data_IF_512336443159
#
_entry.id   IF_512336443159
#
_cell.length_a   1.000
_cell.length_b   1.000
_cell.length_c   1.000
_cell.angle_alpha   90.00
_cell.angle_beta   90.00
_cell.angle_gamma   90.00
#
_symmetry.space_group_name_H-M   'P 1'
#
loop_
_entity.id
_entity.type
_entity.pdbx_description
1 polymer ?
#
# COMPACT_ATOMS: atom_id res chain seq x y z
N UNK A 1 -19.49 -3.84 -5.45
CA UNK A 1 -18.62 -5.24 -5.59
C UNK A 1 -17.66 -5.40 -4.64
N UNK A 2 -16.76 -4.18 -4.46
CA UNK A 2 -15.33 -4.27 -3.65
C UNK A 2 -16.07 -4.22 -2.00
N UNK A 3 -16.83 -3.05 -1.54
CA UNK A 3 -17.00 -3.22 -0.32
C UNK A 3 -17.87 -4.37 0.10
N UNK A 4 -18.70 -4.79 -1.20
CA UNK A 4 -19.52 -6.07 -0.74
C UNK A 4 -18.18 -7.37 -0.47
N UNK A 5 -17.30 -7.10 -0.75
CA UNK A 5 -16.23 -8.39 -0.61
C UNK A 5 -15.61 -8.40 0.77
N UNK A 6 -15.85 -7.24 1.78
CA UNK A 6 -15.20 -6.92 2.39
C UNK A 6 -15.71 -7.76 3.68
N UNK A 7 -16.99 -8.01 3.63
CA UNK A 7 -17.64 -8.78 4.57
C UNK A 7 -17.33 -9.66 4.86
N UNK A 8 -16.63 -10.72 3.87
CA UNK A 8 -15.60 -11.95 4.07
C UNK A 8 -14.32 -11.81 4.10
N UNK A 9 -13.74 -11.03 3.36
CA UNK A 9 -12.09 -10.71 4.07
C UNK A 9 -11.83 -10.31 5.04
N UNK A 10 -12.43 -9.03 5.64
CA UNK A 10 -12.22 -8.45 6.57
C UNK A 10 -11.97 -8.86 7.85
N UNK A 11 -12.76 -10.17 8.15
CA UNK A 11 -13.11 -11.00 9.11
C UNK A 11 -11.96 -12.30 9.24
N UNK A 12 -11.65 -12.45 7.78
CA UNK A 12 -10.21 -13.41 7.84
C UNK A 12 -9.39 -12.55 7.83
N UNK A 13 -8.73 -11.69 7.80
CA UNK A 13 -8.00 -10.76 8.27
C UNK A 13 -7.55 -10.58 9.41
N UNK A 14 -8.53 -10.32 9.83
CA UNK A 14 -8.82 -9.87 11.65
C UNK A 14 -8.38 -11.22 12.43
N UNK A 15 -9.24 -12.50 11.82
CA UNK A 15 -8.27 -13.47 12.66
C UNK A 15 -7.04 -14.05 12.43
N UNK A 16 -6.49 -13.93 11.04
CA UNK A 16 -4.97 -14.22 10.88
C UNK A 16 -4.31 -13.18 11.50
N UNK A 17 -4.45 -11.72 11.41
CA UNK A 17 -3.86 -10.55 12.33
C UNK A 17 -3.60 -11.61 13.39
N UNK A 18 -4.84 -11.64 14.76
CA UNK A 18 -4.64 -12.08 16.21
C UNK A 18 -3.70 -13.43 16.02
N UNK A 19 -4.35 -14.10 15.40
CA UNK A 19 -3.23 -15.59 15.36
C UNK A 19 -2.10 -15.25 15.05
N UNK A 20 -1.08 -14.42 14.31
CA UNK A 20 -0.08 -13.77 13.88
C UNK A 20 0.66 -13.49 14.95
N UNK A 21 -0.05 -11.84 15.65
CA UNK A 21 0.38 -11.58 16.98
C UNK A 21 0.73 -11.68 18.23
N UNK A 22 -0.29 -13.44 18.34
CA UNK A 22 -0.27 -13.99 19.35
C UNK A 22 1.02 -14.89 18.89
N UNK A 23 0.97 -15.56 17.78
CA UNK A 23 2.07 -16.47 17.52
C UNK A 23 3.73 -15.42 18.09
N UNK A 24 3.89 -14.20 17.29
CA UNK A 24 5.07 -13.49 17.37
C UNK A 24 5.33 -13.78 18.91
N UNK A 25 4.24 -12.71 19.39
CA UNK A 25 4.30 -12.69 20.99
C UNK A 25 4.76 -13.89 21.75
N UNK A 26 4.46 -14.74 22.08
CA UNK A 26 5.05 -16.05 22.56
C UNK A 26 6.02 -16.27 22.37
N UNK A 27 6.65 -15.70 20.70
CA UNK A 27 8.44 -16.10 20.54
C UNK A 27 9.13 -15.46 21.34
N UNK A 28 8.58 -13.74 21.59
CA UNK A 28 8.71 -12.63 21.72
C UNK A 28 8.82 -12.40 23.18
N UNK A 29 8.36 -13.80 24.12
CA UNK A 29 7.96 -13.59 25.17
C UNK A 29 8.66 -13.18 26.70
N UNK A 30 10.27 -13.19 25.87
CA UNK A 30 11.37 -12.92 27.15
C UNK A 30 11.44 -11.15 27.04
N UNK A 31 11.02 -10.64 25.59
CA UNK A 31 11.28 -9.40 25.84
C UNK A 31 10.55 -8.58 26.46
N UNK A 32 10.96 -7.37 26.99
CA UNK A 32 9.92 -6.41 27.82
C UNK A 32 8.65 -5.61 26.48
N UNK A 33 9.04 -5.57 25.61
CA UNK A 33 8.74 -5.20 24.37
C UNK A 33 7.96 -6.17 23.25
N UNK A 34 7.57 -7.51 23.92
CA UNK A 34 7.03 -8.24 23.27
C UNK A 34 6.00 -8.14 22.59
N UNK A 35 4.86 -7.17 22.70
CA UNK A 35 3.12 -6.74 22.51
C UNK A 35 3.80 -5.66 21.15
N UNK A 36 4.77 -4.90 21.57
CA UNK A 36 5.20 -3.52 20.13
C UNK A 36 5.79 -4.69 18.91
N UNK A 37 6.65 -5.73 19.37
CA UNK A 37 7.03 -6.56 18.43
C UNK A 37 5.91 -7.14 17.61
N UNK A 38 5.16 -7.83 18.03
CA UNK A 38 4.76 -8.68 17.50
C UNK A 38 3.46 -7.82 16.44
N UNK A 39 2.71 -6.35 16.74
CA UNK A 39 2.22 -5.21 16.54
C UNK A 39 3.16 -4.96 15.09
N UNK A 40 4.61 -4.48 15.49
CA UNK A 40 5.47 -4.00 14.59
C UNK A 40 5.78 -5.21 13.06
N UNK A 41 6.06 -6.09 13.59
CA UNK A 41 6.09 -7.32 12.87
C UNK A 41 4.97 -7.95 11.81
N UNK A 42 3.70 -7.80 12.64
CA UNK A 42 2.74 -7.81 11.97
C UNK A 42 2.59 -6.56 10.81
N UNK A 43 2.44 -5.31 10.94
CA UNK A 43 2.42 -4.35 9.85
C UNK A 43 3.75 -4.55 8.74
N UNK A 44 4.82 -5.22 9.45
CA UNK A 44 6.12 -4.93 8.13
C UNK A 44 5.80 -6.41 7.24
N UNK A 45 4.75 -7.22 8.07
CA UNK A 45 4.81 -8.51 7.10
C UNK A 45 3.50 -8.22 6.21
N UNK A 46 2.55 -7.53 6.47
CA UNK A 46 1.47 -7.00 5.59
C UNK A 46 1.75 -6.46 4.25
N UNK A 47 2.77 -5.09 4.81
CA UNK A 47 3.10 -4.45 3.79
C UNK A 47 3.91 -5.00 2.77
N UNK A 48 5.22 -6.03 3.66
CA UNK A 48 5.77 -6.93 2.66
C UNK A 48 4.80 -7.88 1.25
N UNK A 49 4.13 -8.21 1.78
CA UNK A 49 3.03 -9.08 1.05
C UNK A 49 2.70 -8.42 -0.02
N UNK A 50 1.54 -7.53 0.52
CA UNK A 50 1.13 -6.10 -0.72
C UNK A 50 2.13 -5.83 -1.66
N UNK A 51 3.38 -5.06 -1.14
CA UNK A 51 4.35 -4.71 -1.96
C UNK A 51 4.62 -5.84 -3.08
N UNK A 52 5.02 -7.11 -2.44
CA UNK A 52 5.73 -8.07 -3.36
C UNK A 52 4.34 -8.16 -4.37
N UNK A 53 2.83 -8.22 -4.21
CA UNK A 53 2.25 -8.74 -5.12
C UNK A 53 1.81 -7.12 -6.00
N UNK A 54 2.12 -6.12 -5.71
CA UNK A 54 1.74 -4.95 -6.28
C UNK A 54 2.88 -4.77 -7.47
N UNK A 55 4.34 -5.38 -6.93
CA UNK A 55 5.42 -5.56 -8.19
C UNK A 55 5.40 -5.98 -8.43
N UNK A 56 4.92 -7.27 -9.03
CA UNK A 56 4.57 -8.45 -9.38
C UNK A 56 3.47 -7.70 -10.84
N UNK A 57 2.37 -6.85 -10.11
CA UNK A 57 1.37 -6.35 -11.32
C UNK A 57 2.07 -5.45 -12.06
N UNK A 58 2.73 -4.51 -11.19
CA UNK A 58 3.82 -3.21 -11.93
C UNK A 58 4.45 -4.02 -13.27
N UNK A 59 5.29 -4.66 -12.96
CA UNK A 59 6.33 -5.66 -13.35
C UNK A 59 5.66 -6.13 -14.99
N UNK A 60 4.71 -6.77 -14.95
CA UNK A 60 3.91 -7.95 -15.13
C UNK A 60 3.46 -6.89 -16.64
N UNK A 61 2.85 -5.66 -16.01
CA UNK A 61 2.14 -5.19 -17.02
C UNK A 61 2.46 -3.89 -17.10
N UNK A 62 3.78 -3.71 -17.33
CA UNK A 62 5.27 -2.84 -17.31
C UNK A 62 4.45 -1.24 -17.06
N UNK A 63 3.81 -1.24 -16.14
CA UNK A 63 3.05 0.19 -15.53
C UNK A 63 3.85 1.06 -15.48
N UNK A 64 4.70 1.33 -15.23
CA UNK A 64 6.37 2.42 -14.99
C UNK A 64 7.00 2.99 -15.94
N UNK A 65 7.16 1.70 -17.00
CA UNK A 65 7.84 1.74 -17.77
C UNK A 65 7.43 1.89 -19.71
N UNK A 66 5.95 1.77 -19.63
CA UNK A 66 5.33 2.05 -20.98
C UNK A 66 3.66 3.01 -20.34
N UNK A 67 3.47 3.62 -21.35
CA UNK A 67 2.20 4.54 -21.56
C UNK A 67 1.00 3.14 -21.11
N UNK A 68 1.02 2.00 -20.54
CA UNK A 68 0.20 0.86 -19.71
C UNK A 68 -0.69 1.44 -18.86
N UNK A 69 0.20 2.34 -17.89
CA UNK A 69 -0.60 2.75 -17.31
C UNK A 69 -1.68 3.67 -17.31
N UNK A 70 -2.38 4.29 -18.51
CA UNK A 70 -3.05 4.96 -18.98
C UNK A 70 -4.41 3.98 -19.79
N UNK A 71 -4.00 3.05 -19.93
CA UNK A 71 -4.68 1.81 -20.71
C UNK A 71 -6.18 1.42 -19.34
N UNK A 72 -6.42 1.95 -18.44
CA UNK A 72 -7.54 1.85 -17.58
C UNK A 72 -8.40 2.80 -18.25
N UNK A 73 -8.19 3.79 -18.91
CA UNK A 73 -9.11 4.86 -19.27
C UNK A 73 -9.62 4.22 -20.54
N UNK A 74 -8.71 3.53 -21.41
CA UNK A 74 -9.37 2.87 -22.54
C UNK A 74 -10.28 1.51 -22.40
N UNK A 75 -9.71 0.79 -21.31
CA UNK A 75 -10.18 -0.10 -20.98
C UNK A 75 -10.74 -0.42 -19.64
N UNK A 76 -11.97 -0.13 -19.09
CA UNK A 76 -12.03 0.16 -17.84
C UNK A 76 -12.55 -1.70 -16.98
N UNK A 77 -12.06 -2.26 -17.65
CA UNK A 77 -12.07 -4.12 -17.35
C UNK A 77 -10.68 -4.39 -16.06
N UNK A 78 -10.95 -4.46 -14.90
CA UNK A 78 -9.97 -4.90 -14.21
C UNK A 78 -9.18 -6.08 -14.37
N UNK A 79 -7.69 -7.01 -13.98
CA UNK A 79 -7.70 -8.10 -13.85
C UNK A 79 -8.25 -8.55 -12.66
N UNK A 80 -8.36 -10.19 -13.01
CA UNK A 80 -8.31 -11.23 -11.37
C UNK A 80 -7.18 -10.45 -10.68
N UNK A 81 -5.70 -10.18 -11.26
CA UNK A 81 -4.98 -9.86 -9.73
C UNK A 81 -4.65 -8.52 -9.62
N UNK A 82 -5.33 -7.51 -10.36
CA UNK A 82 -5.77 -5.91 -9.94
C UNK A 82 -7.03 -6.18 -8.83
N UNK A 83 -8.02 -7.27 -8.92
CA UNK A 83 -9.09 -7.09 -8.27
C UNK A 83 -8.98 -7.76 -6.90
N UNK A 84 -8.20 -8.71 -6.87
CA UNK A 84 -7.41 -8.99 -5.71
C UNK A 84 -6.90 -8.35 -4.89
N UNK A 85 -5.64 -7.69 -5.62
CA UNK A 85 -4.89 -7.02 -4.99
C UNK A 85 -5.75 -5.56 -4.29
N UNK A 86 -6.31 -4.79 -5.19
CA UNK A 86 -7.31 -4.20 -4.55
C UNK A 86 -8.30 -4.39 -3.27
N UNK A 87 -9.14 -5.30 -3.73
CA UNK A 87 -9.79 -5.83 -2.68
C UNK A 87 -9.01 -6.29 -0.77
N UNK A 88 -8.16 -6.88 -1.35
CA UNK A 88 -7.03 -7.40 -0.12
C UNK A 88 -6.34 -6.18 0.46
N UNK A 89 -6.11 -4.97 -0.24
CA UNK A 89 -5.42 -3.81 0.17
C UNK A 89 -6.41 -2.75 1.15
N UNK A 90 -8.04 -2.78 0.46
CA UNK A 90 -8.82 -2.21 1.37
C UNK A 90 -8.98 -2.88 2.34
N UNK A 91 -9.22 -4.29 2.23
CA UNK A 91 -9.44 -5.07 3.66
C UNK A 91 -8.19 -4.52 4.03
N UNK A 92 -7.57 -4.64 4.50
CA UNK A 92 -6.13 -4.56 5.26
C UNK A 92 -6.13 -3.31 5.77
N UNK A 93 -6.53 -1.88 5.32
CA UNK A 93 -6.90 -0.62 5.69
C UNK A 93 -8.44 -0.53 6.71
N UNK A 94 -9.10 -1.51 6.12
CA UNK A 94 -10.43 -1.43 7.23
C UNK A 94 -10.02 -2.36 8.13
N UNK A 95 -9.43 -3.31 8.32
CA UNK A 95 -9.17 -4.34 9.42
C UNK A 95 -8.42 -3.58 10.50
N UNK A 96 -7.10 -2.62 9.94
CA UNK A 96 -6.51 -1.73 10.44
C UNK A 96 -7.17 -1.16 11.43
N UNK A 97 -8.16 -0.19 10.89
CA UNK A 97 -9.62 0.49 11.36
C UNK A 97 -9.90 0.70 12.90
N UNK A 98 -10.24 -0.76 12.53
CA UNK A 98 -11.07 -1.62 13.75
C UNK A 98 -10.12 -1.64 14.80
N UNK A 99 -8.64 -1.70 14.45
CA UNK A 99 -7.87 -1.67 16.12
C UNK A 99 -6.97 -0.45 16.33
N UNK A 100 -7.41 0.80 15.87
CA UNK A 100 -7.11 1.66 16.45
C UNK A 100 -6.78 1.93 17.85
N UNK A 101 -7.86 1.56 18.86
CA UNK A 101 -7.97 1.81 20.19
C UNK A 101 -7.27 0.41 21.12
N UNK A 102 -6.71 -0.47 20.31
CA UNK A 102 -6.73 -1.77 20.85
C UNK A 102 -5.18 -1.56 21.04
N UNK A 103 -4.31 -1.28 19.75
CA UNK A 103 -3.03 -0.80 19.84
C UNK A 103 -2.21 0.17 20.37
N UNK A 104 -0.69 -0.40 20.96
CA UNK A 104 0.23 0.29 21.72
C UNK A 104 0.72 1.35 21.07
N UNK A 105 0.07 1.81 19.57
CA UNK A 105 0.10 2.97 19.28
C UNK A 105 -0.63 4.49 19.39
N UNK A 106 -1.70 4.00 20.15
CA UNK A 106 -2.76 5.16 20.55
C UNK A 106 -2.08 5.97 21.49
N UNK A 107 -0.94 6.03 22.09
CA UNK A 107 0.24 6.65 22.59
C UNK A 107 0.96 7.67 21.91
N UNK A 108 1.04 7.37 21.24
CA UNK A 108 1.93 8.42 19.86
C UNK A 108 1.48 9.78 19.18
N UNK A 109 2.28 10.65 19.36
CA UNK A 109 1.80 11.79 18.98
C UNK A 109 0.99 12.07 17.71
N UNK A 110 1.64 11.12 16.51
CA UNK A 110 0.88 11.36 15.36
C UNK A 110 -0.67 10.19 15.09
N UNK A 111 -1.12 9.75 16.57
CA UNK A 111 -2.53 8.66 16.45
C UNK A 111 -3.85 9.41 15.28
N UNK A 112 -3.67 10.90 15.85
CA UNK A 112 -5.26 11.60 15.05
C UNK A 112 -4.82 11.77 13.67
N UNK A 113 -3.21 11.69 13.19
CA UNK A 113 -3.27 12.13 11.83
C UNK A 113 -3.07 10.86 10.99
N UNK A 114 -2.77 9.32 11.51
CA UNK A 114 -3.14 8.03 11.10
C UNK A 114 -4.51 7.90 10.98
N UNK A 115 -5.69 8.33 11.82
CA UNK A 115 -6.68 8.15 11.90
C UNK A 115 -7.21 9.03 10.45
N UNK A 116 -7.23 10.00 10.07
CA UNK A 116 -7.23 10.79 8.97
C UNK A 116 -6.62 10.38 7.63
N UNK A 117 -5.82 9.90 8.00
CA UNK A 117 -4.73 9.04 6.98
C UNK A 117 -5.43 8.02 6.85
N UNK A 118 -6.08 7.17 7.59
CA UNK A 118 -6.66 5.90 6.85
C UNK A 118 -7.92 5.79 6.27
N UNK A 119 -8.63 7.34 6.66
CA UNK A 119 -9.88 7.46 5.94
C UNK A 119 -9.76 8.15 4.67
N UNK A 120 -8.57 9.25 4.62
CA UNK A 120 -8.39 9.36 3.30
C UNK A 120 -8.06 8.41 2.51
N UNK A 121 -7.23 7.87 2.71
CA UNK A 121 -6.78 6.15 2.39
C UNK A 121 -7.48 5.49 1.70
N UNK A 122 -8.26 5.39 2.28
CA UNK A 122 -9.62 4.07 2.37
C UNK A 122 -10.53 4.67 0.98
N UNK A 123 -10.90 5.89 1.61
CA UNK A 123 -11.77 6.96 0.49
C UNK A 123 -10.94 7.03 -0.94
N UNK A 124 -9.80 7.14 -0.96
CA UNK A 124 -8.93 7.18 -2.58
C UNK A 124 -8.84 5.78 -3.39
N UNK A 125 -9.17 4.66 -2.38
CA UNK A 125 -9.12 3.50 -2.40
C UNK A 125 -10.07 3.10 -3.25
N UNK A 126 -11.32 3.33 -2.42
CA UNK A 126 -12.77 3.15 -3.28
C UNK A 126 -13.22 4.38 -4.15
N UNK A 127 -12.57 5.54 -4.20
CA UNK A 127 -12.60 6.35 -5.51
C UNK A 127 -12.16 5.63 -6.35
N UNK A 128 -10.75 5.28 -6.63
CA UNK A 128 -9.83 4.69 -7.80
C UNK A 128 -10.73 3.22 -8.01
N UNK A 129 -11.33 2.72 -7.29
CA UNK A 129 -12.14 0.89 -7.99
C UNK A 129 -13.44 1.88 -8.38
N UNK A 130 -13.95 2.93 -7.81
CA UNK A 130 -15.06 3.33 -8.62
C UNK A 130 -15.42 4.47 -9.98
N UNK A 131 -14.06 5.36 -10.29
CA UNK A 131 -13.79 5.71 -11.24
C UNK A 131 -12.93 4.93 -12.65
N UNK A 132 -12.66 3.24 -11.84
CA UNK A 132 -11.61 2.59 -12.34
C UNK A 132 -10.41 2.46 -12.97
N UNK A 133 -9.45 3.19 -12.19
CA UNK A 133 -7.95 3.90 -12.38
C UNK A 133 -7.31 3.11 -11.43
N UNK A 134 -7.37 2.01 -11.38
CA UNK A 134 -7.30 0.19 -11.12
C UNK A 134 -5.30 0.83 -10.83
N UNK A 135 -4.67 1.07 -11.96
CA UNK A 135 -2.87 1.04 -12.44
C UNK A 135 -3.25 2.16 -11.36
N UNK A 136 -3.05 3.03 -11.36
CA UNK A 136 -3.24 4.50 -10.30
C UNK A 136 -3.55 3.35 -9.07
N UNK A 137 -4.36 3.54 -8.85
CA UNK A 137 -4.21 3.06 -7.72
C UNK A 137 -3.36 1.91 -6.92
N UNK A 138 -2.74 1.27 -7.95
CA UNK A 138 -1.79 0.17 -7.32
C UNK A 138 -0.63 0.52 -7.30
N UNK A 139 0.04 1.55 -8.52
CA UNK A 139 1.39 1.91 -8.19
C UNK A 139 1.18 3.07 -7.01
N UNK A 140 0.31 3.73 -6.83
CA UNK A 140 0.06 4.75 -5.47
C UNK A 140 0.28 4.26 -4.39
N UNK A 141 -0.22 3.22 -4.47
CA UNK A 141 -0.30 1.85 -2.84
C UNK A 141 1.34 1.52 -3.00
N UNK A 142 1.57 0.79 -4.45
CA UNK A 142 2.93 0.23 -4.20
C UNK A 142 4.10 1.13 -3.85
N UNK A 143 3.96 2.79 -4.33
CA UNK A 143 5.14 3.29 -3.75
C UNK A 143 5.15 3.82 -2.60
N UNK A 144 4.00 3.94 -1.81
CA UNK A 144 4.33 4.43 0.03
C UNK A 144 4.46 2.86 1.02
N UNK A 145 4.17 1.50 0.27
CA UNK A 145 4.00 0.62 1.34
C UNK A 145 5.14 0.34 1.18
N UNK A 146 6.05 0.31 0.14
CA UNK A 146 7.48 -0.37 0.05
C UNK A 146 8.40 0.26 1.34
N UNK A 147 8.71 1.63 1.76
CA UNK A 147 9.45 2.23 3.08
C UNK A 147 8.27 1.41 4.10
N UNK A 148 7.32 1.71 4.15
CA UNK A 148 6.74 1.12 5.64
C UNK A 148 7.15 -0.33 5.96
N UNK A 149 7.27 -1.01 4.89
CA UNK A 149 7.95 -2.45 4.77
C UNK A 149 8.87 -1.99 5.95
N UNK A 150 10.34 -1.55 5.70
CA UNK A 150 11.60 -0.98 6.22
C UNK A 150 11.70 -0.19 7.44
N UNK A 151 10.32 0.62 7.86
CA UNK A 151 9.96 1.42 9.03
C UNK A 151 9.73 0.31 9.96
N UNK A 152 8.78 -0.79 9.51
CA UNK A 152 8.67 -1.47 10.41
C UNK A 152 9.01 -2.33 11.14
N UNK A 153 10.57 -2.69 9.85
CA UNK A 153 11.30 -3.84 10.67
C UNK A 153 12.25 -3.58 11.63
N UNK A 154 12.62 -1.95 11.11
CA UNK A 154 13.34 -0.80 12.12
C UNK A 154 12.84 -0.87 13.64
N UNK A 155 11.60 -0.74 13.53
CA UNK A 155 10.90 -0.80 14.98
C UNK A 155 10.98 -2.22 15.71
N UNK A 156 10.71 -2.77 14.94
CA UNK A 156 11.08 -4.49 16.01
C UNK A 156 12.27 -4.81 15.82
N UNK A 157 13.56 -4.10 15.36
CA UNK A 157 15.08 -4.05 15.57
C UNK A 157 15.31 -3.12 17.28
N UNK A 158 14.59 -2.12 16.83
CA UNK A 158 14.68 -1.15 18.05
C UNK A 158 14.11 -1.78 19.51
N UNK A 159 12.98 -2.43 19.40
CA UNK A 159 12.32 -3.30 20.42
C UNK A 159 12.91 -4.38 21.22
N UNK A 160 14.19 -4.98 19.95
CA UNK A 160 14.63 -6.34 20.75
C UNK A 160 16.12 -5.75 20.91
N UNK A 161 16.14 -3.74 21.30
CA UNK A 161 17.56 -3.78 21.75
C UNK A 161 18.30 -3.86 21.17
N UNK A 162 17.97 -3.95 19.65
CA UNK A 162 19.26 -3.90 18.62
C UNK A 162 19.46 -2.42 17.99
N UNK A 163 19.56 -1.47 18.57
CA UNK A 163 20.07 -0.03 18.51
C UNK A 163 20.36 0.50 17.18
N UNK A 164 22.02 -0.14 17.42
CA UNK A 164 22.71 -0.10 15.59
C UNK A 164 21.83 -0.93 14.36
N UNK A 165 21.79 -1.81 14.50
CA UNK A 165 20.97 -2.65 13.85
C UNK A 165 19.73 -1.54 13.14
N UNK A 166 19.08 -1.30 14.02
CA UNK A 166 17.86 -0.26 14.21
C UNK A 166 17.94 0.99 13.38
N UNK A 167 18.86 1.80 13.56
CA UNK A 167 19.16 2.97 13.16
C UNK A 167 19.60 2.49 11.42
N UNK A 168 20.47 1.91 11.77
CA UNK A 168 21.05 1.69 9.91
C UNK A 168 19.66 1.14 9.02
N UNK A 169 18.65 0.32 9.72
CA UNK A 169 17.44 0.22 8.79
C UNK A 169 16.45 1.19 8.70
N UNK A 170 16.75 1.58 9.81
CA UNK A 170 16.15 3.29 9.83
C UNK A 170 15.93 4.41 8.97
N UNK A 171 17.49 4.48 8.52
CA UNK A 171 18.26 5.28 7.61
C UNK A 171 18.24 4.96 6.15
N UNK A 172 18.43 3.65 5.75
CA UNK A 172 17.55 3.39 4.60
C UNK A 172 15.95 3.02 4.62
N UNK A 173 15.46 3.18 5.58
CA UNK A 173 13.58 3.43 5.21
C UNK A 173 14.05 4.85 4.87
N UNK A 174 14.61 6.14 5.42
CA UNK A 174 14.59 7.80 5.29
C UNK A 174 14.72 7.97 3.37
N UNK A 175 16.13 7.30 3.10
CA UNK A 175 16.28 7.00 1.78
C UNK A 175 15.21 7.00 0.97
N UNK A 176 14.29 5.58 1.45
CA UNK A 176 13.41 4.59 0.39
C UNK A 176 12.08 5.60 0.48
N UNK A 177 12.14 6.33 1.56
CA UNK A 177 10.60 6.92 1.51
C UNK A 177 10.52 8.70 1.08
N UNK A 178 11.63 9.07 1.09
CA UNK A 178 11.92 10.27 0.06
C UNK A 178 12.00 9.89 -1.34
N UNK A 179 13.01 9.05 -1.77
CA UNK A 179 12.98 8.46 -2.92
C UNK A 179 11.51 8.41 -3.62
N UNK A 180 10.65 7.55 -3.14
CA UNK A 180 9.69 7.00 -3.71
C UNK A 180 8.47 8.22 -3.65
N UNK A 181 8.61 8.75 -2.29
CA UNK A 181 7.43 10.37 -2.34
C UNK A 181 7.87 10.94 -2.91
N UNK A 182 8.95 11.43 -3.20
CA UNK A 182 9.82 13.11 -3.65
C UNK A 182 9.94 12.99 -5.34
N UNK A 183 10.62 11.84 -5.72
CA UNK A 183 11.06 11.51 -6.81
C UNK A 183 10.00 10.84 -8.00
N UNK A 184 9.76 9.56 -7.42
CA UNK A 184 9.05 8.76 -8.33
C UNK A 184 7.52 9.19 -8.49
N UNK A 185 7.07 8.98 -7.08
CA UNK A 185 5.33 9.86 -7.42
C UNK A 185 5.42 11.08 -7.87
N UNK A 186 6.30 12.46 -7.76
CA UNK A 186 5.29 13.19 -8.77
C UNK A 186 5.96 13.20 -10.48
N UNK A 187 7.21 12.01 -10.35
CA UNK A 187 7.41 11.83 -12.29
C UNK A 187 6.83 10.90 -12.53
N UNK A 188 5.97 9.77 -12.16
CA UNK A 188 5.20 8.73 -12.47
C UNK A 188 3.60 9.55 -13.03
N UNK A 189 3.29 10.40 -11.65
CA UNK A 189 1.56 10.31 -11.35
C UNK A 189 1.39 11.73 -11.64
N UNK A 190 2.18 12.87 -10.78
CA UNK A 190 1.58 14.02 -10.56
C UNK A 190 1.78 14.58 -12.06
N UNK A 191 3.48 14.67 -12.56
CA UNK A 191 3.87 15.58 -13.64
C UNK A 191 2.91 14.90 -14.92
N UNK A 192 2.81 13.65 -15.22
CA UNK A 192 1.94 13.24 -16.72
C UNK A 192 0.63 13.42 -16.20
N UNK A 193 0.31 13.75 -15.16
CA UNK A 193 -1.35 13.87 -15.07
C UNK A 193 -1.69 15.67 -15.36
N UNK A 194 -0.77 16.72 -15.03
CA UNK A 194 -0.23 17.98 -14.90
C UNK A 194 -0.01 18.19 -16.57
N UNK A 195 0.85 17.82 -16.87
CA UNK A 195 1.23 17.86 -18.32
C UNK A 195 -0.12 17.15 -19.31
N UNK A 196 -0.87 16.67 -19.19
CA UNK A 196 -1.92 15.74 -20.19
C UNK A 196 -1.15 15.04 -20.87
N UNK A 197 -0.28 14.03 -20.54
CA UNK A 197 0.25 13.48 -21.19
C UNK A 197 -0.68 12.25 -21.86
N UNK A 198 -1.66 11.64 -20.32
CA UNK A 198 -2.80 10.74 -21.41
C UNK A 198 -3.55 11.34 -22.18
N UNK A 199 -3.37 12.92 -22.67
CA UNK A 199 -4.42 12.77 -24.06
C UNK A 199 -3.61 12.31 -24.99
N UNK A 200 -2.19 12.92 -25.38
CA UNK A 200 -1.08 12.34 -26.01
C UNK A 200 -1.77 10.89 -26.41
N UNK A 201 -1.77 10.02 -25.18
CA UNK A 201 -1.60 8.48 -25.32
C UNK A 201 -3.32 8.16 -26.00
N UNK A 202 -4.38 8.99 -25.29
CA UNK A 202 -5.92 8.89 -25.27
C UNK A 202 -6.68 9.51 -26.40
N UNK A 203 -6.16 10.34 -27.03
CA UNK A 203 -6.79 11.20 -28.02
C UNK A 203 -7.35 12.47 -26.85
N UNK A 204 -8.48 12.56 -28.01
CA UNK A 204 -9.48 13.59 -27.42
C UNK A 204 -10.41 13.41 -26.60
N UNK A 205 -10.92 13.76 -25.88
CA UNK A 205 -12.49 13.64 -24.93
C UNK A 205 -13.53 13.39 -25.65
N UNK A 206 -14.45 12.10 -25.88
CA UNK A 206 -14.51 11.25 -25.18
C UNK A 206 -13.15 10.36 -26.01
N UNK A 207 -12.49 9.40 -25.12
CA UNK A 207 -11.20 8.98 -25.20
C UNK A 207 -11.84 7.82 -26.09
N UNK A 208 -11.50 8.00 -28.09
CA UNK A 208 -11.52 7.04 -28.79
C UNK A 208 -9.87 6.91 -29.13
N UNK A 209 -10.47 5.34 -29.57
CA UNK A 209 -9.04 4.28 -29.47
C UNK A 209 -7.96 4.93 -30.89
N UNK A 210 -7.65 6.05 -30.51
CA UNK A 210 -7.04 6.83 -31.53
C UNK A 210 -5.52 5.62 -32.13
N UNK A 211 -5.69 5.03 -32.86
CA UNK A 211 -4.64 4.09 -33.68
C UNK A 211 -3.51 3.81 -32.89
N UNK A 212 -3.92 2.35 -32.61
CA UNK A 212 -3.16 1.31 -31.98
C UNK A 212 -2.38 1.27 -33.34
N UNK A 213 -0.93 1.77 -33.93
CA UNK A 213 -0.37 1.28 -34.89
C UNK A 213 1.00 1.67 -34.21
N UNK A 214 2.04 0.96 -34.06
CA UNK A 214 3.65 0.93 -33.55
C UNK A 214 3.31 1.23 -32.09
N UNK A 215 3.39 0.52 -30.92
CA UNK A 215 4.48 0.12 -30.14
C UNK A 215 4.43 -0.88 -29.50
#
# INVERSE_FOLDING_TARGET
KILLSQVAIVPIIVLLRLKFQKFVQKTAKNEKNGKKIAESAYFGTQYLILTILAVNIVVKQKLLSSHAIYQDMLNPTATTAQTAYMMLELGIYIAGSIFFCFETRVKNADFAIMIVHHAVTITLLVMGWTIKLFNYSIIIAALHDVSDVILEYSKVFYYSNWKRTSNVIFTAFAAVFISTRLYYFPKYIIVPWYNGQFKEYLGFWPFTKAQQTSI
#
